data_IF_295423407189
#
_entry.id   IF_295423407189
#
_cell.length_a   1.000
_cell.length_b   1.000
_cell.length_c   1.000
_cell.angle_alpha   90.00
_cell.angle_beta   90.00
_cell.angle_gamma   90.00
#
_symmetry.space_group_name_H-M   'P 1'
#
loop_
_entity.id
_entity.type
_entity.pdbx_description
1 polymer ?
#
# COMPACT_ATOMS: atom_id res chain seq x y z
N UNK A 1 13.47 -14.79 -4.92
CA UNK A 1 15.36 -14.84 -5.30
C UNK A 1 15.53 -15.46 -4.70
N UNK A 2 16.15 -14.09 -3.32
CA UNK A 2 17.14 -14.83 -2.59
C UNK A 2 16.32 -15.83 -1.71
N UNK A 3 15.48 -16.17 -1.44
CA UNK A 3 14.92 -17.41 -0.61
C UNK A 3 15.59 -18.71 -1.38
N UNK A 4 15.91 -18.58 -2.72
CA UNK A 4 16.31 -19.31 -3.37
C UNK A 4 17.49 -19.61 -3.62
N UNK A 5 18.29 -19.03 -2.84
CA UNK A 5 19.91 -18.97 -3.04
C UNK A 5 20.12 -18.20 -4.96
N UNK A 6 19.56 -17.59 -5.16
CA UNK A 6 19.79 -16.92 -6.44
C UNK A 6 20.68 -15.92 -6.38
N UNK A 7 21.92 -15.81 -6.96
CA UNK A 7 22.46 -14.59 -7.28
C UNK A 7 21.86 -13.38 -7.79
N UNK A 8 21.42 -12.23 -6.89
CA UNK A 8 20.87 -10.86 -6.98
C UNK A 8 21.64 -9.61 -7.01
N UNK A 9 21.95 -9.05 -7.74
CA UNK A 9 22.06 -7.50 -8.19
C UNK A 9 21.07 -6.67 -7.76
N UNK A 10 20.97 -6.03 -7.36
CA UNK A 10 20.30 -4.59 -7.23
C UNK A 10 20.86 -3.55 -7.76
N UNK A 11 20.31 -2.68 -8.49
CA UNK A 11 20.57 -1.56 -9.32
C UNK A 11 19.71 -0.28 -9.15
N UNK A 12 20.12 0.37 -8.04
CA UNK A 12 19.10 1.65 -7.84
C UNK A 12 19.99 3.05 -8.21
N UNK A 13 19.67 3.93 -8.61
CA UNK A 13 19.90 5.23 -9.24
C UNK A 13 20.32 6.33 -8.07
N UNK A 14 18.83 6.28 -6.97
CA UNK A 14 18.56 7.46 -5.93
C UNK A 14 19.71 6.76 -4.79
N UNK A 15 19.48 7.53 -3.62
CA UNK A 15 20.07 7.58 -2.40
C UNK A 15 19.96 6.60 -1.57
N UNK A 16 20.66 6.04 -0.68
CA UNK A 16 20.84 5.26 0.06
C UNK A 16 19.44 5.34 1.17
N UNK A 17 19.02 4.71 1.86
CA UNK A 17 17.90 4.61 2.47
C UNK A 17 18.35 5.01 3.92
N UNK A 18 19.29 5.52 4.82
CA UNK A 18 20.04 5.70 5.98
C UNK A 18 19.81 6.69 5.80
N UNK A 19 18.41 7.11 6.52
CA UNK A 19 18.22 8.67 6.72
C UNK A 19 16.98 8.56 7.85
N UNK A 20 17.02 9.00 9.24
CA UNK A 20 16.15 9.29 10.13
C UNK A 20 14.73 9.34 9.27
N UNK A 21 14.25 10.55 8.68
CA UNK A 21 13.69 10.50 7.71
C UNK A 21 12.41 9.58 7.36
N UNK A 22 13.29 8.69 6.80
CA UNK A 22 13.20 6.96 5.62
C UNK A 22 12.59 5.98 6.91
N UNK A 23 12.98 6.20 8.12
CA UNK A 23 12.61 5.21 8.99
C UNK A 23 11.36 6.18 10.24
N UNK A 24 11.31 7.04 10.19
CA UNK A 24 9.77 7.80 10.53
C UNK A 24 8.83 8.03 9.78
N UNK A 25 7.38 7.21 10.34
CA UNK A 25 6.40 7.18 9.35
C UNK A 25 5.48 8.42 9.11
N UNK A 26 6.18 9.69 9.99
CA UNK A 26 5.82 10.92 9.69
C UNK A 26 7.01 11.63 8.58
N UNK A 27 7.62 11.08 8.27
CA UNK A 27 8.62 11.54 7.16
C UNK A 27 8.05 11.38 6.03
N UNK A 28 7.31 10.59 5.46
CA UNK A 28 6.84 10.73 4.21
C UNK A 28 6.29 12.53 3.46
N UNK A 29 5.88 13.17 4.84
CA UNK A 29 5.17 14.77 4.08
C UNK A 29 5.99 15.41 3.95
N UNK A 30 7.36 15.14 4.62
CA UNK A 30 8.86 15.71 4.04
C UNK A 30 9.54 15.05 2.82
N UNK A 31 9.84 13.72 2.64
CA UNK A 31 10.31 13.08 1.84
C UNK A 31 9.57 13.49 0.35
N UNK A 32 8.27 13.06 -0.05
CA UNK A 32 7.50 13.61 -0.95
C UNK A 32 7.56 14.75 -1.56
N UNK A 33 8.48 15.83 -0.67
CA UNK A 33 8.16 17.03 -1.56
C UNK A 33 9.98 17.23 -1.82
N UNK A 34 10.60 16.49 -1.26
CA UNK A 34 12.40 16.57 -0.90
C UNK A 34 12.74 15.90 -2.34
N UNK A 35 13.19 17.12 -3.51
CA UNK A 35 13.88 16.30 -4.70
C UNK A 35 14.98 15.52 -4.43
N UNK A 36 15.61 15.54 -3.44
CA UNK A 36 16.84 14.81 -2.66
C UNK A 36 16.46 12.82 -2.72
N UNK A 37 14.56 12.84 -2.54
CA UNK A 37 14.54 11.50 -2.45
C UNK A 37 12.99 11.13 -3.03
N UNK A 38 12.99 12.35 -3.96
CA UNK A 38 11.49 11.71 -5.29
C UNK A 38 12.16 12.76 -6.27
N UNK A 39 11.76 12.15 -6.88
CA UNK A 39 11.81 12.54 -8.70
C UNK A 39 10.54 13.17 -8.86
N UNK A 40 10.36 13.87 -9.28
CA UNK A 40 9.21 14.77 -10.15
C UNK A 40 8.75 14.83 -11.56
N UNK A 41 7.55 14.00 -11.97
CA UNK A 41 7.02 13.69 -13.10
C UNK A 41 5.41 14.80 -13.46
N UNK A 42 5.86 15.11 -14.18
CA UNK A 42 4.80 16.20 -14.47
C UNK A 42 3.70 15.23 -15.95
N UNK A 43 2.98 15.19 -15.63
CA UNK A 43 2.03 14.68 -17.05
C UNK A 43 1.33 15.33 -17.70
N UNK A 44 1.31 15.28 -19.34
CA UNK A 44 0.63 15.87 -20.08
C UNK A 44 -0.65 16.37 -19.47
N UNK A 45 -1.46 17.65 -20.41
CA UNK A 45 -2.49 18.44 -20.16
C UNK A 45 -3.70 17.19 -20.52
N UNK A 46 -4.42 17.44 -19.22
CA UNK A 46 -5.13 16.33 -19.16
C UNK A 46 -6.88 17.29 -19.58
N UNK A 47 -7.01 17.09 -20.91
CA UNK A 47 -8.33 18.08 -21.31
C UNK A 47 -9.66 18.03 -20.15
N UNK A 48 -9.61 16.84 -20.15
CA UNK A 48 -11.06 17.01 -18.99
C UNK A 48 -10.66 17.24 -17.75
N UNK A 49 -9.84 17.76 -17.54
CA UNK A 49 -9.31 18.61 -16.10
C UNK A 49 -8.61 20.20 -16.47
N UNK A 50 -9.30 20.59 -16.94
CA UNK A 50 -9.35 22.18 -17.72
C UNK A 50 -7.68 22.06 -17.92
N UNK A 51 -7.13 21.10 -19.15
CA UNK A 51 -5.51 21.13 -19.53
C UNK A 51 -5.08 21.07 -17.79
N UNK A 52 -5.08 21.01 -16.83
CA UNK A 52 -4.36 20.94 -15.84
C UNK A 52 -3.59 19.73 -16.04
N UNK A 53 -2.12 19.80 -15.42
CA UNK A 53 -1.27 18.84 -15.70
C UNK A 53 -0.84 18.59 -14.06
N UNK A 54 -0.51 16.90 -13.75
CA UNK A 54 -0.46 16.95 -12.59
C UNK A 54 0.99 16.51 -11.99
N UNK A 55 1.62 17.02 -11.19
CA UNK A 55 3.13 16.50 -10.34
C UNK A 55 2.71 15.08 -9.65
N UNK A 56 3.55 13.95 -10.19
CA UNK A 56 3.60 12.91 -9.30
C UNK A 56 5.16 12.82 -8.57
N UNK A 57 5.27 12.70 -7.61
CA UNK A 57 6.23 11.80 -6.98
C UNK A 57 6.62 10.67 -7.01
N UNK A 58 7.77 10.47 -7.35
CA UNK A 58 8.27 8.82 -7.36
C UNK A 58 9.90 8.63 -6.84
N UNK A 59 9.19 7.61 -5.30
CA UNK A 59 10.72 7.86 -4.96
C UNK A 59 12.21 7.60 -5.71
N UNK A 60 12.92 8.18 -5.33
CA UNK A 60 14.79 7.76 -5.84
C UNK A 60 15.58 7.87 -4.96
N UNK A 61 15.42 6.42 -4.40
CA UNK A 61 15.86 6.42 -3.29
C UNK A 61 16.07 4.60 -3.32
N UNK A 62 16.55 4.01 -2.11
CA UNK A 62 16.60 2.79 -2.26
C UNK A 62 15.10 2.19 -1.73
N UNK A 63 14.49 1.58 -2.42
CA UNK A 63 13.49 0.72 -1.72
C UNK A 63 11.98 1.65 -2.92
N UNK A 64 12.43 2.90 -3.09
CA UNK A 64 11.42 3.45 -4.38
C UNK A 64 10.34 4.33 -3.99
N UNK A 65 9.16 3.56 -4.06
CA UNK A 65 8.04 4.79 -3.89
C UNK A 65 7.50 3.86 -2.52
N UNK A 66 7.71 2.48 -2.01
CA UNK A 66 7.80 1.79 -0.71
C UNK A 66 8.33 2.70 0.41
N UNK A 67 9.96 3.88 0.46
CA UNK A 67 10.65 4.37 1.40
C UNK A 67 9.86 5.78 1.28
N UNK A 68 9.14 6.63 0.75
CA UNK A 68 8.45 7.48 0.81
C UNK A 68 6.88 7.90 0.71
N UNK A 69 6.20 6.69 0.53
CA UNK A 69 4.65 6.56 0.97
C UNK A 69 4.44 6.70 2.28
N UNK A 70 3.03 7.10 2.22
CA UNK A 70 2.33 6.74 3.21
C UNK A 70 1.59 5.80 4.26
N UNK A 71 2.58 4.58 3.58
CA UNK A 71 2.51 3.39 4.18
C UNK A 71 1.19 2.82 5.03
N UNK A 72 -0.26 3.39 4.44
CA UNK A 72 -0.87 2.35 4.25
C UNK A 72 -1.36 1.59 3.35
N UNK A 73 -1.38 0.41 4.21
CA UNK A 73 -1.87 -1.47 3.83
C UNK A 73 -3.05 -1.54 3.26
N UNK A 74 -3.50 -1.60 1.97
CA UNK A 74 -4.37 -1.76 1.34
C UNK A 74 -4.51 -2.67 0.12
N UNK A 75 -5.20 -3.80 -0.16
CA UNK A 75 -5.07 -4.53 -1.09
C UNK A 75 -5.68 -3.94 -2.58
N UNK A 76 -5.81 -4.35 -3.14
CA UNK A 76 -6.90 -4.15 -4.40
C UNK A 76 -8.04 -5.28 -4.13
N UNK A 77 -8.89 -4.68 -4.83
CA UNK A 77 -10.44 -5.54 -4.77
C UNK A 77 -10.39 -6.55 -5.36
N UNK A 78 -11.32 -7.94 -5.06
CA UNK A 78 -11.15 -9.26 -5.84
C UNK A 78 -11.22 -8.76 -7.28
N UNK A 79 -12.31 -7.93 -7.67
CA UNK A 79 -13.11 -7.49 -8.52
C UNK A 79 -11.78 -6.95 -10.13
N UNK A 80 -11.43 -6.86 -9.42
CA UNK A 80 -9.89 -5.59 -9.91
C UNK A 80 -8.84 -7.15 -10.41
N UNK A 81 -8.47 -8.04 -9.95
CA UNK A 81 -7.80 -9.06 -10.23
C UNK A 81 -8.87 -9.86 -11.15
N UNK A 82 -9.93 -10.11 -11.12
CA UNK A 82 -10.55 -11.01 -11.57
C UNK A 82 -10.98 -10.32 -12.95
N UNK A 83 -10.97 -8.81 -13.55
CA UNK A 83 -11.03 -8.10 -14.14
C UNK A 83 -9.74 -8.21 -15.53
N UNK A 84 -8.64 -8.06 -14.40
CA UNK A 84 -7.51 -8.37 -15.17
C UNK A 84 -7.44 -9.74 -15.50
N UNK A 85 -8.10 -10.86 -15.14
CA UNK A 85 -7.48 -12.08 -15.86
C UNK A 85 -8.69 -12.62 -16.89
N UNK A 86 -9.58 -11.65 -17.15
CA UNK A 86 -10.69 -11.94 -17.90
C UNK A 86 -9.94 -11.45 -19.45
N UNK A 87 -9.35 -10.08 -19.22
CA UNK A 87 -8.39 -9.25 -20.05
C UNK A 87 -7.45 -10.54 -21.32
N UNK A 88 -6.38 -10.72 -19.82
CA UNK A 88 -5.45 -12.00 -19.94
C UNK A 88 -6.22 -12.82 -20.95
N UNK A 89 -7.33 -13.80 -20.54
CA UNK A 89 -8.26 -14.83 -21.16
C UNK A 89 -8.35 -14.43 -22.71
N UNK A 90 -9.26 -13.01 -22.88
CA UNK A 90 -9.23 -12.42 -24.42
C UNK A 90 -7.86 -12.34 -25.10
N UNK A 91 -7.35 -12.09 -25.11
CA UNK A 91 -5.67 -12.39 -25.33
C UNK A 91 -4.87 -13.69 -25.64
N UNK A 92 -5.56 -14.67 -25.08
CA UNK A 92 -4.96 -15.94 -25.00
C UNK A 92 -3.70 -16.29 -24.20
N UNK A 93 -3.45 -15.51 -23.06
CA UNK A 93 -2.57 -15.64 -21.78
C UNK A 93 -2.83 -16.65 -20.57
N UNK A 94 -2.64 -17.80 -20.31
CA UNK A 94 -2.67 -18.25 -19.27
C UNK A 94 -1.98 -18.27 -17.79
N UNK A 95 -1.72 -16.82 -17.76
CA UNK A 95 -1.42 -16.14 -16.33
C UNK A 95 -2.64 -15.85 -15.72
N UNK A 96 -2.07 -17.04 -14.64
CA UNK A 96 -3.21 -16.73 -13.16
C UNK A 96 -3.35 -15.29 -12.61
N UNK A 97 -3.79 -14.63 -12.99
CA UNK A 97 -4.37 -13.47 -12.04
C UNK A 97 -5.75 -13.17 -11.61
N UNK A 98 -6.69 -14.51 -11.07
CA UNK A 98 -7.31 -13.83 -10.69
C UNK A 98 -7.44 -13.75 -9.17
N UNK A 99 -8.00 -13.62 -8.45
CA UNK A 99 -8.10 -13.07 -7.16
C UNK A 99 -7.88 -14.58 -6.23
N UNK A 100 -7.90 -15.48 -6.78
CA UNK A 100 -7.43 -16.49 -6.48
C UNK A 100 -6.26 -17.21 -6.54
N UNK A 101 -5.47 -16.42 -7.47
CA UNK A 101 -4.53 -17.15 -7.96
C UNK A 101 -3.40 -16.09 -6.83
N UNK A 102 -3.92 -14.41 -6.84
CA UNK A 102 -3.09 -14.07 -6.51
C UNK A 102 -3.07 -13.49 -4.79
N UNK A 103 -4.31 -13.79 -3.93
CA UNK A 103 -4.53 -13.74 -2.62
C UNK A 103 -3.64 -14.71 -1.79
N UNK A 104 -3.34 -15.99 -2.81
CA UNK A 104 -2.24 -16.75 -1.82
C UNK A 104 -0.67 -15.49 -1.22
N UNK A 105 -0.62 -15.10 -2.14
CA UNK A 105 0.83 -14.40 -2.49
C UNK A 105 0.50 -12.93 -1.51
N UNK A 106 -0.32 -12.42 -1.57
CA UNK A 106 -0.47 -11.35 -0.12
C UNK A 106 -0.50 -12.05 0.99
N UNK A 107 -1.16 -13.12 1.62
CA UNK A 107 -1.37 -14.19 2.70
C UNK A 107 0.34 -14.48 2.94
N UNK A 108 1.30 -14.53 2.45
CA UNK A 108 2.79 -15.37 2.50
C UNK A 108 3.68 -13.55 2.39
N UNK A 109 3.01 -12.94 2.02
CA UNK A 109 3.98 -11.48 2.17
C UNK A 109 3.66 -11.29 3.61
N UNK A 110 2.17 -11.00 4.22
CA UNK A 110 1.89 -10.48 5.26
C UNK A 110 2.22 -10.71 6.78
N UNK A 111 2.96 -10.21 7.40
CA UNK A 111 3.05 -10.77 8.56
C UNK A 111 2.09 -9.46 9.60
N UNK A 112 0.66 -9.63 10.10
CA UNK A 112 -0.39 -8.73 10.93
C UNK A 112 0.31 -8.82 12.01
N UNK A 113 0.01 -7.86 12.46
CA UNK A 113 -0.02 -8.16 14.22
C UNK A 113 -1.49 -7.73 15.06
N UNK A 114 -2.12 -7.91 14.84
CA UNK A 114 -3.59 -7.57 15.37
C UNK A 114 -4.61 -8.39 14.35
N UNK A 115 -5.03 -8.75 13.19
CA UNK A 115 -5.87 -9.37 12.83
C UNK A 115 -5.36 -10.95 12.57
N UNK A 116 -6.60 -11.57 12.86
CA UNK A 116 -5.81 -13.07 12.74
C UNK A 116 -7.35 -13.90 12.02
N UNK A 117 -7.13 -13.88 10.75
CA UNK A 117 -8.22 -14.35 10.33
C UNK A 117 -7.68 -14.78 8.99
N UNK A 118 -8.65 -15.40 8.09
CA UNK A 118 -8.77 -15.97 6.99
C UNK A 118 -7.91 -15.06 5.85
N UNK A 119 -8.21 -14.02 5.53
CA UNK A 119 -7.34 -13.11 4.63
C UNK A 119 -6.22 -12.99 5.07
N UNK A 120 -5.42 -13.16 5.91
CA UNK A 120 -4.39 -12.16 6.87
C UNK A 120 -3.25 -13.10 6.45
N UNK A 121 -1.82 -12.70 7.09
CA UNK A 121 -0.78 -14.03 7.06
C UNK A 121 0.02 -13.47 8.50
N UNK A 122 0.68 -13.94 8.85
CA UNK A 122 1.46 -13.95 10.05
C UNK A 122 2.47 -14.01 10.23
N UNK A 123 3.22 -14.19 9.22
CA UNK A 123 4.90 -15.16 9.13
C UNK A 123 5.38 -14.10 8.42
N UNK A 124 5.06 -13.46 7.49
CA UNK A 124 5.65 -12.93 6.09
C UNK A 124 6.13 -11.66 6.17
N UNK A 125 7.25 -11.19 5.14
CA UNK A 125 8.24 -10.46 5.51
C UNK A 125 7.68 -8.91 5.94
N UNK A 126 6.78 -8.79 5.38
CA UNK A 126 6.05 -7.57 5.43
C UNK A 126 4.94 -7.16 6.68
N UNK A 127 5.76 -6.18 7.72
CA UNK A 127 4.77 -6.28 9.21
C UNK A 127 3.53 -5.17 8.87
N UNK A 128 2.66 -5.59 9.68
CA UNK A 128 1.24 -5.06 9.06
C UNK A 128 0.75 -4.71 10.59
N UNK A 129 0.47 -3.84 11.18
CA UNK A 129 -0.12 -3.31 12.12
C UNK A 129 -1.40 -1.64 11.76
N UNK A 130 -1.98 -1.66 13.31
CA UNK A 130 -3.07 -0.76 13.75
C UNK A 130 -1.85 0.28 13.76
N UNK A 131 -2.53 2.13 13.68
CA UNK A 131 -1.93 2.74 14.24
C UNK A 131 -1.87 2.68 15.47
N UNK A 132 -0.68 3.16 16.08
CA UNK A 132 -0.43 3.12 17.42
C UNK A 132 -1.09 4.82 18.17
N UNK A 133 -1.73 5.64 17.38
CA UNK A 133 -1.99 6.70 17.83
C UNK A 133 -3.57 7.20 16.90
N UNK A 134 -4.54 6.86 17.71
CA UNK A 134 -5.35 7.78 16.77
C UNK A 134 -5.84 8.68 17.52
N UNK A 135 -6.35 10.30 16.51
CA UNK A 135 -7.04 11.38 16.53
C UNK A 135 -8.62 10.87 16.99
N UNK A 136 -9.07 11.58 18.20
CA UNK A 136 -9.92 12.14 18.59
C UNK A 136 -10.99 12.44 17.76
N UNK A 137 -10.58 13.27 16.53
CA UNK A 137 -11.32 13.35 15.31
C UNK A 137 -12.01 12.52 14.26
N UNK A 138 -10.75 11.52 14.04
CA UNK A 138 -11.07 10.17 12.89
C UNK A 138 -12.10 9.80 13.64
N UNK A 139 -12.00 9.43 15.07
CA UNK A 139 -12.74 8.66 15.74
C UNK A 139 -14.65 9.44 15.71
N UNK A 140 -14.50 10.57 15.63
CA UNK A 140 -15.83 11.19 15.38
C UNK A 140 -16.32 11.28 13.71
N UNK A 141 -15.22 11.09 13.40
CA UNK A 141 -15.42 11.10 11.49
C UNK A 141 -16.31 9.93 11.62
N UNK A 142 -15.46 8.95 11.65
CA UNK A 142 -16.27 7.44 11.71
C UNK A 142 -17.46 7.71 12.18
N UNK A 143 -17.61 8.00 13.41
CA UNK A 143 -19.05 7.49 14.09
C UNK A 143 -19.99 8.35 13.21
N UNK A 144 -19.67 9.71 13.07
CA UNK A 144 -20.63 10.32 11.60
C UNK A 144 -21.18 10.13 10.36
N UNK A 145 -20.04 9.49 10.00
CA UNK A 145 -19.97 8.75 8.56
C UNK A 145 -20.61 7.80 8.77
N UNK A 146 -21.03 6.59 9.72
CA UNK A 146 -21.68 5.84 9.84
C UNK A 146 -23.24 6.25 10.32
N UNK A 147 -23.45 6.79 11.28
CA UNK A 147 -24.69 7.72 11.02
C UNK A 147 -25.14 8.07 10.32
N UNK A 148 -24.76 8.19 9.02
CA UNK A 148 -25.20 8.77 7.85
C UNK A 148 -25.21 7.17 6.72
N UNK A 149 -25.04 5.82 7.64
CA UNK A 149 -25.71 4.88 7.10
C UNK A 149 -24.34 4.13 6.52
N UNK A 150 -23.26 4.29 6.01
CA UNK A 150 -21.80 3.55 5.88
C UNK A 150 -21.86 2.77 7.23
N UNK A 151 -21.98 0.98 6.10
CA UNK A 151 -21.04 0.34 7.47
C UNK A 151 -19.59 0.85 8.20
N UNK A 152 -19.66 0.62 9.28
CA UNK A 152 -18.54 0.47 10.03
C UNK A 152 -17.58 -1.15 9.09
N UNK A 153 -16.19 -0.33 9.27
CA UNK A 153 -15.16 -1.81 9.01
C UNK A 153 -14.12 -2.01 9.97
N UNK A 154 -13.65 -2.56 10.29
CA UNK A 154 -12.16 -3.07 11.14
C UNK A 154 -11.20 -3.47 10.02
N UNK A 155 -11.43 -3.98 9.09
CA UNK A 155 -10.88 -4.71 8.24
C UNK A 155 -10.66 -4.32 6.81
N UNK A 156 -10.39 -3.51 6.16
CA UNK A 156 -10.22 -3.12 4.42
C UNK A 156 -9.77 -4.17 3.48
N UNK A 157 -8.89 -4.99 4.27
CA UNK A 157 -8.34 -6.18 3.54
C UNK A 157 -8.99 -7.02 3.92
N UNK A 158 -10.31 -7.69 4.26
CA UNK A 158 -10.94 -8.53 4.43
C UNK A 158 -11.91 -9.28 3.24
N UNK A 159 -13.24 -9.50 3.70
CA UNK A 159 -13.97 -10.01 3.41
C UNK A 159 -14.79 -8.81 2.24
N UNK A 160 -15.13 -7.80 3.11
CA UNK A 160 -15.65 -6.62 2.59
C UNK A 160 -15.02 -5.25 2.99
N UNK A 161 -14.49 -4.84 1.62
CA UNK A 161 -13.88 -3.41 1.70
C UNK A 161 -14.94 -2.19 1.80
N UNK A 162 -16.10 -2.68 1.70
CA UNK A 162 -17.03 -0.98 1.57
C UNK A 162 -17.07 -0.73 3.46
N UNK A 163 -16.68 0.63 3.35
CA UNK A 163 -17.54 1.20 4.99
C UNK A 163 -16.05 2.60 5.40
N UNK A 164 -16.28 2.45 6.82
CA UNK A 164 -15.38 3.62 7.11
C UNK A 164 -14.61 2.44 8.44
N UNK A 165 -13.49 3.16 8.69
CA UNK A 165 -13.30 2.93 9.75
C UNK A 165 -11.73 3.07 9.54
N UNK A 166 -10.91 2.69 10.45
CA UNK A 166 -9.37 2.93 10.46
C UNK A 166 -8.20 2.00 9.92
N UNK A 167 -7.25 2.47 9.05
CA UNK A 167 -6.61 1.83 8.27
C UNK A 167 -5.17 1.05 8.56
N UNK A 168 -5.17 0.21 8.64
CA UNK A 168 -3.75 -0.90 8.80
C UNK A 168 -2.75 -0.01 8.50
N UNK A 169 -1.49 -0.45 8.53
CA UNK A 169 0.13 -0.06 8.09
C UNK A 169 0.95 -0.65 8.30
N UNK A 170 1.74 -0.75 7.25
CA UNK A 170 3.11 -1.28 7.15
C UNK A 170 4.48 -0.60 8.14
N UNK A 171 4.34 -1.30 9.17
CA UNK A 171 5.12 -0.96 10.13
C UNK A 171 5.35 -2.28 11.00
N UNK A 172 6.91 -1.54 11.76
CA UNK A 172 7.33 -2.44 12.61
C UNK A 172 7.19 -1.58 13.76
N UNK A 173 6.13 -2.57 14.46
CA UNK A 173 5.81 -1.70 15.95
C UNK A 173 6.87 -2.16 16.81
N UNK A 174 7.82 -3.24 16.79
CA UNK A 174 8.39 -3.26 17.51
C UNK A 174 10.06 -2.83 17.96
N UNK A 175 10.07 -1.65 16.71
CA UNK A 175 11.32 -0.35 16.50
C UNK A 175 11.25 0.37 17.13
N UNK A 176 9.80 0.97 17.65
CA UNK A 176 9.64 2.33 18.11
C UNK A 176 10.05 2.16 19.49
#
# INVERSE_FOLDING_TARGET
LLKNHANVTLFEAGYSHHNFLLDAPAGFFKLVNDTKYATFHKTTPQEHLRNRQNIIPQGNVLGGGTSINAQVYMRGRPQDYNEWQEILRVNNDSLGWSWDDVFPYFKEMENNSSLDNEYHGKTGPLKVSDSSYVNELSNDFIKTVHELGIPLTNDFNGREQKGVGLYQFMNNKDKN
#
